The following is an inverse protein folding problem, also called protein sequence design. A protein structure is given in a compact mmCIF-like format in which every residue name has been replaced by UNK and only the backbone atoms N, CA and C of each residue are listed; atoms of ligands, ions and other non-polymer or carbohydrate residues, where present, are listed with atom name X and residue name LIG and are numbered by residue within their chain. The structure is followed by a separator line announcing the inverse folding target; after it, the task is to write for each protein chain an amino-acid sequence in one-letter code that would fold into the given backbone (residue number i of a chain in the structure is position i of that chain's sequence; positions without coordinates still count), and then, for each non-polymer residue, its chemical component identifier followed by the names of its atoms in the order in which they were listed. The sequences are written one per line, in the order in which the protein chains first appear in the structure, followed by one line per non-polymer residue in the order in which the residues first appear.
data_IF_312920933014
#
_entry.id   IF_312920933014
#
_cell.length_a   1.000
_cell.length_b   1.000
_cell.length_c   1.000
_cell.angle_alpha   90.00
_cell.angle_beta   90.00
_cell.angle_gamma   90.00
#
_symmetry.space_group_name_H-M   'P 1'
#
loop_
_entity.id
_entity.type
_entity.pdbx_description
1 polymer ?
#
# COMPACT_ATOMS: atom_id res chain seq x y z
N UNK A 1 -4.82 17.39 12.21
CA UNK A 1 -2.63 18.25 12.16
C UNK A 1 -2.29 16.77 11.70
N UNK A 2 -1.35 16.42 10.91
CA UNK A 2 -0.76 15.41 10.84
C UNK A 2 0.41 15.60 12.18
N UNK A 3 0.90 14.44 12.99
CA UNK A 3 2.05 14.33 13.44
C UNK A 3 3.47 14.42 13.40
N UNK A 4 4.07 15.21 13.98
CA UNK A 4 5.71 15.69 13.36
C UNK A 4 6.40 13.88 12.92
N UNK A 5 7.17 14.82 11.82
CA UNK A 5 7.15 13.30 11.03
C UNK A 5 6.80 12.38 10.20
N UNK A 6 5.80 12.54 9.62
CA UNK A 6 4.85 12.26 8.76
C UNK A 6 4.80 13.01 7.48
N UNK A 7 5.24 12.79 6.23
CA UNK A 7 5.82 12.90 5.02
C UNK A 7 4.08 13.72 4.44
N UNK A 8 2.83 13.07 4.71
CA UNK A 8 2.11 13.55 4.29
C UNK A 8 0.78 12.79 4.48
N UNK A 9 -0.73 13.26 4.71
CA UNK A 9 -1.38 11.96 4.28
C UNK A 9 -2.43 11.39 3.28
N UNK A 10 -2.81 10.64 3.00
CA UNK A 10 -3.92 10.08 2.05
C UNK A 10 -4.84 9.76 2.64
N UNK A 11 -6.66 10.58 2.06
CA UNK A 11 -7.97 10.64 2.39
C UNK A 11 -8.52 9.58 1.50
N UNK A 12 -9.00 8.50 2.05
CA UNK A 12 -9.77 7.05 1.49
C UNK A 12 -10.92 7.59 1.51
N UNK A 13 -12.09 7.56 0.13
CA UNK A 13 -13.30 7.59 0.43
C UNK A 13 -13.53 5.99 -0.80
N UNK A 14 -14.16 5.58 0.55
CA UNK A 14 -14.79 4.11 -0.39
C UNK A 14 -16.49 4.27 -0.85
N UNK A 15 -16.81 3.70 -2.10
CA UNK A 15 -18.07 4.32 -2.80
C UNK A 15 -18.44 2.70 -3.02
N UNK A 16 -19.56 3.00 -2.29
CA UNK A 16 -20.61 1.40 -2.94
C UNK A 16 -20.32 1.40 -4.72
N UNK A 17 -20.90 0.19 -4.91
CA UNK A 17 -21.22 -0.06 -6.46
C UNK A 17 -21.97 1.08 -7.45
N UNK A 18 -23.16 1.18 -6.64
CA UNK A 18 -24.75 1.87 -7.21
C UNK A 18 -24.04 3.21 -7.27
N UNK A 19 -22.77 3.48 -6.67
CA UNK A 19 -22.21 5.39 -6.46
C UNK A 19 -20.71 5.48 -7.71
N UNK A 20 -20.31 4.16 -7.55
CA UNK A 20 -19.22 4.60 -8.49
C UNK A 20 -19.14 5.14 -9.64
N UNK A 21 -20.30 5.10 -10.73
CA UNK A 21 -20.63 6.13 -11.92
C UNK A 21 -20.75 7.35 -11.75
N UNK A 22 -21.48 7.84 -10.43
CA UNK A 22 -21.75 8.80 -9.95
C UNK A 22 -20.46 9.58 -9.42
N UNK A 23 -19.56 8.40 -8.95
CA UNK A 23 -18.69 9.23 -8.17
C UNK A 23 -17.48 9.77 -9.77
N UNK A 24 -17.49 8.92 -10.79
CA UNK A 24 -16.95 8.99 -11.64
C UNK A 24 -16.93 10.69 -12.51
N UNK A 25 -18.32 10.48 -12.36
CA UNK A 25 -18.60 11.57 -13.42
C UNK A 25 -18.59 13.09 -12.20
N UNK A 26 -18.88 12.94 -11.12
CA UNK A 26 -18.41 14.19 -9.94
C UNK A 26 -16.96 14.59 -10.00
N UNK A 27 -16.00 13.65 -9.85
CA UNK A 27 -14.66 13.87 -10.25
C UNK A 27 -13.62 14.31 -11.33
N UNK A 28 -14.70 13.95 -12.72
CA UNK A 28 -14.63 13.88 -13.94
C UNK A 28 -13.64 12.84 -14.30
N UNK A 29 -13.18 12.04 -13.96
CA UNK A 29 -12.66 10.68 -14.12
C UNK A 29 -13.08 10.03 -15.52
N UNK A 30 -12.10 9.92 -16.53
CA UNK A 30 -12.44 9.13 -17.96
C UNK A 30 -11.86 7.98 -17.79
N UNK A 31 -12.40 7.34 -18.82
CA UNK A 31 -12.13 5.70 -18.44
C UNK A 31 -10.39 6.03 -19.77
N UNK A 32 -10.81 6.74 -20.95
CA UNK A 32 -9.37 7.04 -21.49
C UNK A 32 -8.08 7.15 -21.15
N UNK A 33 -8.42 7.66 -19.40
CA UNK A 33 -7.33 8.14 -18.50
C UNK A 33 -7.09 6.99 -17.17
N UNK A 34 -7.26 6.13 -17.57
CA UNK A 34 -7.13 4.52 -16.58
C UNK A 34 -6.37 4.02 -16.85
N UNK A 35 -4.98 3.88 -16.04
CA UNK A 35 -4.31 3.09 -15.90
C UNK A 35 -4.49 1.45 -15.35
N UNK A 36 -4.38 0.33 -16.40
CA UNK A 36 -4.29 -0.85 -15.90
C UNK A 36 -3.03 -1.22 -15.08
N UNK A 37 -3.06 -2.03 -14.27
CA UNK A 37 -2.05 -2.48 -13.13
C UNK A 37 -2.61 -3.74 -12.24
N UNK A 38 -1.19 -4.69 -13.03
CA UNK A 38 -1.67 -6.38 -12.01
C UNK A 38 -1.50 -5.87 -10.61
N UNK A 39 -1.80 -6.13 -9.64
CA UNK A 39 -1.19 -5.97 -8.05
C UNK A 39 -1.34 -7.84 -7.70
N UNK A 40 -0.24 -8.10 -6.92
CA UNK A 40 -0.08 -9.26 -6.15
C UNK A 40 0.44 -8.78 -4.23
N UNK A 41 -0.25 -9.54 -4.05
CA UNK A 41 0.28 -9.80 -2.21
C UNK A 41 0.83 -10.91 -1.56
N UNK A 42 1.82 -10.74 -1.22
CA UNK A 42 2.28 -11.66 -0.47
C UNK A 42 1.91 -11.99 0.85
N UNK A 43 1.66 -13.03 1.39
CA UNK A 43 1.46 -13.74 2.81
C UNK A 43 2.25 -15.18 2.86
N UNK A 44 2.18 -15.19 4.19
CA UNK A 44 2.94 -16.35 4.43
C UNK A 44 1.79 -17.46 4.70
N UNK A 45 2.44 -18.55 3.92
CA UNK A 45 1.10 -19.76 3.82
C UNK A 45 1.66 -20.16 5.26
N UNK A 46 0.19 -20.36 6.07
CA UNK A 46 -0.08 -21.72 7.03
C UNK A 46 -0.30 -22.88 6.75
N UNK A 47 0.65 -23.64 7.06
CA UNK A 47 0.43 -25.10 6.70
C UNK A 47 -0.34 -25.65 7.38
N UNK A 48 -1.55 -25.59 7.91
CA UNK A 48 -2.11 -26.42 8.33
C UNK A 48 -3.49 -26.04 8.53
N UNK A 49 -4.97 -25.42 7.85
CA UNK A 49 -5.79 -25.17 8.67
C UNK A 49 -6.20 -25.00 7.07
N UNK A 50 -8.15 -25.38 6.95
CA UNK A 50 -9.27 -25.03 6.11
C UNK A 50 -9.59 -23.78 5.98
N UNK A 51 -8.84 -23.18 6.50
CA UNK A 51 -9.35 -21.76 6.96
C UNK A 51 -8.22 -20.63 6.84
N UNK A 52 -8.00 -20.17 5.53
CA UNK A 52 -7.04 -18.83 5.11
C UNK A 52 -6.60 -18.27 6.13
N UNK A 53 -5.54 -18.36 6.99
CA UNK A 53 -5.13 -17.59 8.13
C UNK A 53 -4.08 -16.57 7.10
N UNK A 54 -3.51 -15.08 7.11
CA UNK A 54 -3.35 -14.12 6.84
C UNK A 54 -2.73 -13.21 7.56
N UNK A 55 -1.07 -14.54 8.36
CA UNK A 55 -0.68 -13.66 9.34
C UNK A 55 0.14 -12.37 9.44
N UNK A 56 0.67 -12.34 8.17
CA UNK A 56 1.18 -10.93 7.47
C UNK A 56 -0.01 -9.89 8.01
N UNK A 57 -0.98 -9.77 7.20
CA UNK A 57 -1.87 -8.67 7.20
C UNK A 57 -2.50 -8.36 8.25
N UNK A 58 -3.03 -9.59 9.45
CA UNK A 58 -3.11 -9.86 10.30
C UNK A 58 -2.27 -8.48 11.68
N UNK A 59 -0.94 -8.56 11.21
CA UNK A 59 -0.18 -7.92 12.01
C UNK A 59 -0.02 -6.70 11.49
N UNK A 60 -0.76 -6.06 10.38
CA UNK A 60 -0.60 -4.97 9.29
C UNK A 60 0.40 -4.78 8.50
N UNK A 61 0.74 -6.35 8.43
CA UNK A 61 2.25 -5.66 7.24
C UNK A 61 1.43 -6.35 6.09
N UNK A 62 2.06 -5.39 4.85
CA UNK A 62 1.65 -5.57 3.60
C UNK A 62 2.86 -5.67 2.60
N UNK A 63 2.75 -6.80 2.10
CA UNK A 63 3.61 -6.95 0.99
C UNK A 63 2.87 -6.97 -0.45
N UNK A 64 3.30 -6.17 -1.13
CA UNK A 64 2.53 -5.90 -2.58
C UNK A 64 3.81 -5.69 -3.84
N UNK A 65 3.62 -6.82 -4.79
CA UNK A 65 3.95 -6.09 -6.05
C UNK A 65 3.14 -5.64 -7.12
N UNK A 66 3.90 -4.63 -7.66
CA UNK A 66 2.75 -3.64 -8.37
C UNK A 66 3.15 -3.88 -9.88
N UNK A 67 2.71 -4.26 -11.33
CA UNK A 67 3.38 -4.34 -12.45
C UNK A 67 2.19 -3.38 -13.27
N UNK A 68 2.77 -2.29 -14.04
CA UNK A 68 2.35 -1.31 -14.91
C UNK A 68 2.58 -1.64 -16.03
N UNK A 69 1.94 -1.11 -17.47
CA UNK A 69 1.89 -0.87 -18.46
C UNK A 69 3.02 0.32 -19.01
N UNK A 70 4.39 -0.20 -19.29
CA UNK A 70 5.03 0.87 -19.92
C UNK A 70 5.91 1.76 -18.49
N UNK A 71 5.50 0.88 -17.68
CA UNK A 71 6.83 1.36 -16.55
C UNK A 71 7.52 0.37 -15.60
N UNK A 72 8.13 0.90 -14.71
CA UNK A 72 9.33 -0.06 -13.94
C UNK A 72 7.92 -1.19 -13.16
N UNK A 73 8.23 -2.48 -12.74
CA UNK A 73 7.73 -2.56 -11.61
C UNK A 73 7.93 -2.27 -10.50
N UNK A 74 7.15 -2.30 -9.66
CA UNK A 74 7.32 -1.70 -8.08
C UNK A 74 7.32 -2.90 -6.72
N UNK A 75 8.11 -3.03 -5.80
CA UNK A 75 7.59 -4.24 -4.80
C UNK A 75 7.48 -2.62 -3.90
N UNK A 76 6.32 -3.22 -2.68
CA UNK A 76 6.26 -2.39 -1.61
C UNK A 76 6.05 -3.24 -0.26
N UNK A 77 7.32 -2.71 0.97
CA UNK A 77 6.70 -3.57 2.21
C UNK A 77 5.96 -1.94 2.46
N UNK A 78 4.48 -2.66 3.38
CA UNK A 78 3.51 -1.27 3.92
C UNK A 78 3.73 -2.12 5.70
N UNK A 79 3.89 -1.20 6.77
CA UNK A 79 3.26 -1.56 7.79
C UNK A 79 2.35 -0.14 8.10
N UNK A 80 0.94 -1.05 8.46
CA UNK A 80 0.06 -0.43 8.98
C UNK A 80 0.02 -0.33 10.46
N UNK A 81 -0.55 0.49 11.39
CA UNK A 81 -0.92 0.38 12.27
C UNK A 81 -1.66 1.54 12.81
N UNK A 82 -2.29 1.72 14.16
CA UNK A 82 -3.20 2.57 14.75
C UNK A 82 -1.83 3.90 14.92
N UNK A 83 -2.35 4.97 15.32
CA UNK A 83 -1.47 6.02 15.84
C UNK A 83 -0.70 5.47 17.10
N UNK A 84 0.46 5.46 16.83
CA UNK A 84 1.55 5.68 18.02
C UNK A 84 2.31 3.90 17.85
N UNK A 85 1.21 3.21 16.75
CA UNK A 85 2.09 1.83 17.05
C UNK A 85 3.67 1.65 16.21
N UNK A 86 3.57 3.17 15.32
CA UNK A 86 5.11 3.69 14.45
C UNK A 86 5.15 4.88 14.95
N UNK A 87 6.89 4.59 15.55
CA UNK A 87 7.39 5.65 15.66
C UNK A 87 8.00 6.69 14.87
N UNK A 88 7.73 7.71 14.40
CA UNK A 88 8.04 8.05 13.08
C UNK A 88 10.00 8.90 12.77
N UNK A 89 10.56 8.55 14.40
CA UNK A 89 11.67 9.61 14.72
C UNK A 89 12.43 7.82 14.25
N UNK A 90 11.80 6.85 14.67
CA UNK A 90 12.76 5.45 14.76
C UNK A 90 12.79 5.19 13.30
N UNK A 91 11.54 5.67 12.71
CA UNK A 91 11.03 5.14 11.21
C UNK A 91 12.17 5.59 10.53
N UNK A 92 12.51 6.90 10.66
CA UNK A 92 13.38 7.92 9.67
C UNK A 92 14.66 7.68 9.84
N UNK A 93 14.91 7.36 11.06
CA UNK A 93 16.43 6.97 11.63
C UNK A 93 17.25 5.31 10.45
N UNK A 94 16.16 4.60 11.00
CA UNK A 94 15.83 3.03 10.37
C UNK A 94 16.23 3.03 8.85
N UNK A 95 15.82 3.87 8.10
CA UNK A 95 14.99 4.19 7.16
C UNK A 95 16.05 4.95 5.86
N UNK A 96 16.90 5.53 6.91
CA UNK A 96 17.78 6.84 6.22
C UNK A 96 18.54 6.40 4.67
N UNK A 97 18.84 5.65 4.79
CA UNK A 97 19.43 5.05 3.49
C UNK A 97 18.81 4.44 2.06
N UNK A 98 17.34 4.35 2.81
CA UNK A 98 16.52 4.62 1.68
C UNK A 98 15.94 5.95 0.95
N UNK A 99 16.17 6.80 1.71
CA UNK A 99 15.75 8.56 0.87
C UNK A 99 14.19 8.34 0.62
N UNK A 100 13.57 8.96 -0.36
CA UNK A 100 12.38 9.09 -0.89
C UNK A 100 11.64 7.63 -1.26
N UNK A 101 12.18 6.29 -1.07
CA UNK A 101 11.53 5.18 -1.20
C UNK A 101 11.04 4.81 0.37
N UNK A 102 11.49 5.19 0.96
CA UNK A 102 10.83 5.14 2.70
C UNK A 102 10.17 6.37 2.73
N UNK A 103 8.73 5.93 3.20
CA UNK A 103 7.87 7.04 3.25
C UNK A 103 6.87 6.71 4.27
N UNK A 104 6.29 8.17 5.52
CA UNK A 104 5.39 7.49 6.48
C UNK A 104 4.11 9.10 6.43
N UNK A 105 3.09 7.76 5.96
CA UNK A 105 2.43 8.82 5.98
C UNK A 105 0.76 8.73 6.88
N UNK A 106 -0.23 9.23 6.76
CA UNK A 106 -1.18 9.44 7.91
C UNK A 106 -2.31 8.34 6.48
N UNK A 107 -3.42 7.54 6.78
CA UNK A 107 -4.08 6.91 6.24
C UNK A 107 -5.45 7.30 6.75
N UNK A 108 -6.59 8.00 6.25
CA UNK A 108 -7.78 8.32 6.60
C UNK A 108 -8.56 8.11 6.06
N UNK A 109 -9.83 6.83 6.57
CA UNK A 109 -10.61 6.05 6.13
C UNK A 109 -12.05 6.62 6.49
N UNK A 110 -13.07 7.82 6.60
CA UNK A 110 -14.19 8.03 7.60
C UNK A 110 -13.38 8.12 8.99
N UNK A 111 -14.17 7.51 9.93
CA UNK A 111 -13.53 7.86 11.31
C UNK A 111 -12.46 6.80 11.59
N UNK A 112 -11.47 6.53 10.73
CA UNK A 112 -9.98 5.23 10.84
C UNK A 112 -9.11 6.28 10.64
N UNK A 113 -8.20 6.30 11.62
CA UNK A 113 -6.82 7.14 11.22
C UNK A 113 -5.86 6.50 11.58
N UNK A 114 -5.06 5.88 10.71
CA UNK A 114 -3.94 4.88 10.66
C UNK A 114 -2.73 5.43 10.12
N UNK A 115 -1.29 5.24 10.51
CA UNK A 115 -0.05 5.69 10.27
C UNK A 115 0.33 4.44 9.35
N UNK A 116 0.89 4.38 8.12
CA UNK A 116 1.46 4.12 7.46
C UNK A 116 2.75 4.05 6.80
N UNK A 117 3.81 3.39 7.51
CA UNK A 117 5.25 3.15 7.16
C UNK A 117 5.37 2.24 5.41
N UNK A 118 5.84 2.61 4.63
CA UNK A 118 6.33 2.16 3.06
C UNK A 118 7.79 2.13 2.77
N UNK A 119 7.84 1.07 2.22
CA UNK A 119 9.72 1.15 1.48
C UNK A 119 9.00 0.48 0.27
N UNK A 120 9.42 1.48 -1.06
CA UNK A 120 9.46 1.03 -1.98
C UNK A 120 10.59 0.62 -2.71
N UNK A 121 10.72 -0.40 -3.23
CA UNK A 121 11.86 -1.23 -4.61
C UNK A 121 11.13 -1.18 -5.80
N UNK A 122 11.67 -0.63 -6.90
CA UNK A 122 11.96 -1.50 -8.04
C UNK A 122 12.15 -2.97 -8.38
N UNK A 123 11.34 -3.59 -9.06
CA UNK A 123 11.67 -4.92 -9.62
C UNK A 123 12.49 -4.49 -11.31
N UNK A 124 13.74 -5.16 -11.27
CA UNK A 124 13.93 -4.87 -12.90
C UNK A 124 13.15 -6.41 -13.73
N UNK A 125 12.85 -5.95 -14.59
CA UNK A 125 12.29 -6.45 -15.74
C UNK A 125 12.19 -8.44 -15.79
N UNK A 126 11.52 -8.92 -15.63
CA UNK A 126 11.82 -10.48 -15.93
C UNK A 126 11.86 -11.63 -14.65
N UNK A 127 11.64 -11.18 -13.20
CA UNK A 127 11.93 -11.84 -12.10
C UNK A 127 11.05 -12.24 -11.38
N UNK A 128 9.92 -10.97 -11.88
CA UNK A 128 8.29 -11.88 -11.75
C UNK A 128 7.29 -12.86 -11.80
N UNK A 129 8.30 -13.55 -12.85
CA UNK A 129 6.93 -14.51 -13.77
C UNK A 129 7.84 -16.07 -13.53
N UNK A 130 8.72 -16.15 -12.41
CA UNK A 130 9.09 -17.86 -12.74
C UNK A 130 8.62 -18.36 -10.95
N UNK A 131 8.44 -17.36 -10.14
CA UNK A 131 8.46 -17.78 -8.27
C UNK A 131 7.03 -18.27 -8.02
N UNK A 132 5.65 -17.80 -8.93
CA UNK A 132 4.42 -17.57 -8.86
C UNK A 132 3.54 -18.36 -9.16
N UNK A 133 4.06 -19.90 -9.52
CA UNK A 133 3.26 -21.00 -9.64
C UNK A 133 3.22 -22.01 -8.74
#
# INVERSE_FOLDING_TARGET
MLPPGVDGGEIKVTLGAAMVERGRQAFRIGLAQAERRSIWFGERLASQADTVELPLLSRGVILRIRQRDGEDDDATLKLRGPEGCIDPGLWRERTKSFGKRAKLEGDWAGRRHLLSASLIGKIDDGRIGEGCR
#
